data_IF_255068085463
#
_entry.id   IF_255068085463
#
_cell.length_a   1.000
_cell.length_b   1.000
_cell.length_c   1.000
_cell.angle_alpha   90.00
_cell.angle_beta   90.00
_cell.angle_gamma   90.00
#
_symmetry.space_group_name_H-M   'P 1'
#
loop_
_entity.id
_entity.type
_entity.pdbx_description
1 polymer ?
#
# COMPACT_ATOMS: atom_id res chain seq x y z
N UNK A 1 9.00 12.76 -26.60
CA UNK A 1 7.17 11.85 -25.37
C UNK A 1 8.46 10.95 -24.60
N UNK A 2 8.24 11.42 -23.61
CA UNK A 2 8.77 10.04 -22.65
C UNK A 2 7.20 9.22 -22.31
N UNK A 3 7.74 8.31 -22.24
CA UNK A 3 6.43 7.77 -21.60
C UNK A 3 6.65 8.06 -20.48
N UNK A 4 5.41 8.33 -19.11
CA UNK A 4 5.43 8.74 -17.90
C UNK A 4 5.63 7.35 -16.89
N UNK A 5 6.97 6.76 -16.47
CA UNK A 5 7.07 6.24 -15.09
C UNK A 5 6.97 4.94 -15.22
N UNK A 6 7.48 3.94 -16.20
CA UNK A 6 7.43 2.59 -16.33
C UNK A 6 8.69 1.93 -15.93
N UNK A 7 8.93 2.76 -14.61
CA UNK A 7 9.97 2.11 -13.89
C UNK A 7 10.03 0.41 -13.89
N UNK A 8 10.68 -0.02 -15.01
CA UNK A 8 10.53 -1.56 -14.99
C UNK A 8 11.04 -2.08 -13.38
N UNK A 9 9.96 -3.07 -13.39
CA UNK A 9 10.02 -3.89 -11.80
C UNK A 9 11.49 -4.23 -11.83
N UNK A 10 11.86 -3.58 -10.90
CA UNK A 10 13.59 -4.25 -10.15
C UNK A 10 13.64 -5.27 -9.98
N UNK A 11 14.65 -6.35 -9.99
CA UNK A 11 14.44 -7.59 -9.87
C UNK A 11 13.91 -8.27 -8.32
N UNK A 12 13.19 -8.61 -8.28
CA UNK A 12 12.59 -8.85 -6.88
C UNK A 12 10.87 -7.89 -6.41
N UNK A 13 10.73 -7.28 -7.44
CA UNK A 13 9.49 -6.58 -7.39
C UNK A 13 8.68 -7.52 -7.46
N UNK A 14 7.63 -7.19 -6.41
CA UNK A 14 6.25 -8.04 -6.02
C UNK A 14 5.28 -7.18 -6.44
N UNK A 15 4.04 -7.17 -7.02
CA UNK A 15 2.69 -6.58 -7.22
C UNK A 15 1.56 -7.02 -7.01
N UNK A 16 0.64 -6.63 -6.01
CA UNK A 16 -0.56 -7.24 -5.76
C UNK A 16 -1.65 -6.28 -5.88
N UNK A 17 -3.05 -6.57 -6.09
CA UNK A 17 -3.82 -5.15 -5.97
C UNK A 17 -4.99 -5.65 -4.40
N UNK A 18 -5.13 -4.73 -4.05
CA UNK A 18 -6.41 -4.84 -2.87
C UNK A 18 -7.43 -3.86 -2.93
N UNK A 19 -8.77 -3.91 -2.63
CA UNK A 19 -9.51 -3.38 -2.63
C UNK A 19 -9.76 -3.00 -1.15
N UNK A 20 -10.15 -1.47 -0.80
CA UNK A 20 -10.22 -0.88 0.45
C UNK A 20 -11.67 -1.29 1.26
N UNK A 21 -11.95 -1.47 1.63
CA UNK A 21 -13.27 -2.48 1.72
C UNK A 21 -14.03 -1.77 3.61
N UNK A 22 -12.75 -0.93 4.50
CA UNK A 22 -13.47 -0.47 5.91
C UNK A 22 -13.86 1.03 5.53
N UNK A 23 -14.78 1.40 6.22
CA UNK A 23 -15.91 2.30 6.48
C UNK A 23 -14.97 4.04 5.77
N UNK A 24 -14.15 4.34 6.69
CA UNK A 24 -13.22 5.77 6.07
C UNK A 24 -12.19 5.91 5.15
N UNK A 25 -11.79 4.38 4.66
CA UNK A 25 -10.78 4.09 3.98
C UNK A 25 -9.70 4.64 4.28
N UNK A 26 -8.13 5.11 4.06
CA UNK A 26 -7.07 5.01 4.11
C UNK A 26 -6.97 6.09 4.84
N UNK A 27 -7.87 6.46 6.36
CA UNK A 27 -7.54 7.84 7.10
C UNK A 27 -6.41 7.55 7.98
N UNK A 28 -6.65 8.56 8.91
CA UNK A 28 -5.13 8.16 9.69
C UNK A 28 -4.94 7.17 11.00
N UNK A 29 -5.94 6.45 11.29
CA UNK A 29 -5.73 5.33 11.78
C UNK A 29 -5.64 4.20 11.24
N UNK A 30 -6.56 3.82 9.97
CA UNK A 30 -5.81 2.94 9.09
C UNK A 30 -4.46 2.99 8.15
N UNK A 31 -3.83 4.44 8.25
CA UNK A 31 -3.02 4.94 7.81
C UNK A 31 -1.59 4.77 8.83
N UNK A 32 -1.73 4.42 10.02
CA UNK A 32 -0.93 4.84 11.07
C UNK A 32 -0.82 2.89 11.20
N UNK A 33 -1.67 1.92 11.04
CA UNK A 33 -1.87 0.87 11.40
C UNK A 33 -1.03 0.42 10.28
N UNK A 34 -1.09 0.63 8.74
CA UNK A 34 -0.13 0.29 7.50
C UNK A 34 0.77 0.46 7.49
N UNK A 35 1.20 1.44 8.23
CA UNK A 35 2.95 2.21 8.38
C UNK A 35 3.84 2.05 9.21
N UNK A 36 2.89 1.37 10.48
CA UNK A 36 3.35 0.76 11.27
C UNK A 36 3.42 -0.85 10.84
N UNK A 37 2.81 -1.08 10.23
CA UNK A 37 3.18 -2.86 9.56
C UNK A 37 3.99 -3.04 9.10
N UNK A 38 4.37 -2.22 7.78
CA UNK A 38 5.39 -1.43 6.56
C UNK A 38 6.56 -1.85 7.47
N UNK A 39 6.82 -0.85 8.46
CA UNK A 39 7.77 -0.52 9.44
C UNK A 39 8.56 -1.72 9.76
N UNK A 40 7.56 -2.95 9.97
CA UNK A 40 8.26 -4.34 11.06
C UNK A 40 8.69 -5.32 9.93
N UNK A 41 8.80 -4.65 8.18
CA UNK A 41 9.20 -5.97 7.55
C UNK A 41 10.84 -4.63 6.95
N UNK A 42 11.98 -5.58 6.52
CA UNK A 42 12.84 -4.98 5.00
C UNK A 42 12.69 -5.05 3.85
N UNK A 43 11.39 -4.28 3.61
CA UNK A 43 10.80 -4.07 2.21
C UNK A 43 10.37 -2.31 2.12
N UNK A 44 10.72 -1.92 1.23
CA UNK A 44 10.24 -0.93 0.60
C UNK A 44 8.75 -1.30 -0.14
N UNK A 45 7.92 -0.41 0.68
CA UNK A 45 6.49 -0.47 0.08
C UNK A 45 5.68 0.78 -0.86
N UNK A 46 5.57 0.55 -1.96
CA UNK A 46 4.30 1.73 -2.67
C UNK A 46 2.90 1.84 -2.43
N UNK A 47 2.29 1.91 -2.60
CA UNK A 47 1.01 2.24 -2.52
C UNK A 47 0.47 2.73 -3.85
N UNK A 48 -0.29 2.75 -4.68
CA UNK A 48 -0.85 3.45 -5.98
C UNK A 48 -2.19 3.09 -6.46
N UNK A 49 -2.98 4.27 -6.80
CA UNK A 49 -4.39 4.47 -6.80
C UNK A 49 -4.08 5.55 -8.19
N UNK A 50 -4.22 4.97 -9.77
CA UNK A 50 -4.80 5.55 -10.77
C UNK A 50 -3.18 6.21 -11.31
N UNK A 51 -3.30 7.08 -11.44
CA UNK A 51 -1.68 7.88 -11.81
C UNK A 51 -0.66 8.15 -9.90
N UNK A 52 -1.60 8.51 -8.96
CA UNK A 52 -0.87 8.61 -7.97
C UNK A 52 -0.33 7.18 -7.07
N UNK A 53 0.98 7.97 -6.72
CA UNK A 53 2.17 6.88 -6.15
C UNK A 53 2.35 7.65 -4.63
N UNK A 54 2.09 6.78 -3.69
CA UNK A 54 2.65 7.44 -2.21
C UNK A 54 3.35 5.82 -1.65
N UNK A 55 4.83 6.37 -0.85
CA UNK A 55 5.52 5.36 -0.07
C UNK A 55 4.68 5.20 0.90
N UNK A 56 4.36 3.47 1.08
CA UNK A 56 3.57 3.17 2.28
C UNK A 56 4.40 2.95 3.85
N UNK A 57 4.99 3.77 3.85
CA UNK A 57 5.68 3.97 5.02
C UNK A 57 5.31 5.84 4.72
N UNK A 58 4.73 6.44 4.46
CA UNK A 58 4.20 7.90 4.75
C UNK A 58 2.97 7.67 5.19
N UNK A 59 2.40 8.06 6.29
CA UNK A 59 1.29 8.44 6.99
C UNK A 59 0.48 9.63 5.61
N UNK A 60 0.79 10.40 6.10
CA UNK A 60 0.56 11.77 5.21
C UNK A 60 0.65 11.25 3.93
N UNK A 61 1.01 10.59 3.01
CA UNK A 61 1.00 10.13 1.54
C UNK A 61 -0.07 9.30 1.23
N UNK A 62 -0.01 8.34 2.41
CA UNK A 62 -1.24 7.63 2.58
C UNK A 62 -3.11 8.32 2.53
N UNK A 63 -2.96 9.04 3.54
CA UNK A 63 -3.99 9.85 3.77
C UNK A 63 -4.17 10.91 2.62
N UNK A 64 -3.52 11.37 2.00
CA UNK A 64 -3.87 11.91 0.79
C UNK A 64 -3.90 11.35 -0.51
N UNK A 65 -3.51 10.09 -0.80
CA UNK A 65 -4.28 8.72 -1.66
C UNK A 65 -5.55 9.22 -1.81
N UNK A 66 -6.50 9.53 -0.89
CA UNK A 66 -7.94 9.52 -0.61
C UNK A 66 -8.14 8.37 -1.17
N UNK A 67 -7.77 7.07 -0.87
CA UNK A 67 -8.93 5.46 -1.31
C UNK A 67 -9.54 5.14 0.16
N UNK A 68 -11.00 5.70 -0.54
CA UNK A 68 -11.93 5.74 0.41
C UNK A 68 -12.42 4.33 0.14
N UNK A 69 -13.35 3.82 0.81
CA UNK A 69 -14.60 2.43 0.41
C UNK A 69 -14.62 2.06 -0.66
N UNK A 70 -14.30 0.74 -1.61
CA UNK A 70 -14.39 0.42 -2.85
C UNK A 70 -13.43 0.48 -3.84
N UNK A 71 -12.35 1.50 -2.86
CA UNK A 71 -11.33 1.51 -4.15
C UNK A 71 -10.15 0.73 -4.06
N UNK A 72 -9.99 0.29 -5.42
CA UNK A 72 -8.67 -0.65 -5.83
C UNK A 72 -7.75 -0.10 -6.00
N UNK A 73 -6.20 -0.52 -4.92
CA UNK A 73 -5.03 0.17 -5.03
C UNK A 73 -4.41 -0.97 -5.71
N UNK A 74 -3.06 -0.45 -5.67
CA UNK A 74 -1.95 -1.64 -6.41
C UNK A 74 -0.88 -1.26 -5.33
N UNK A 75 -0.43 -2.02 -4.79
CA UNK A 75 0.75 -2.44 -4.19
C UNK A 75 1.77 -2.82 -4.32
N UNK A 76 3.23 -2.15 -4.03
CA UNK A 76 4.54 -2.97 -5.03
C UNK A 76 5.32 -2.45 -3.90
N UNK A 77 5.89 -3.82 -3.68
CA UNK A 77 6.74 -4.30 -2.57
C UNK A 77 8.21 -4.82 -3.17
N UNK A 78 9.75 -4.29 -2.54
CA UNK A 78 10.86 -4.52 -3.08
C UNK A 78 11.91 -4.73 -1.85
N UNK A 79 12.74 -5.39 -1.74
CA UNK A 79 13.85 -5.79 -0.63
C UNK A 79 13.27 -7.39 -0.33
N UNK A 80 13.98 -7.55 0.61
CA UNK A 80 14.11 -9.02 1.90
C UNK A 80 13.01 -9.89 2.32
N UNK A 81 12.10 -9.02 2.26
CA UNK A 81 10.63 -9.32 3.38
C UNK A 81 9.74 -9.01 2.32
N UNK A 82 9.58 -8.49 1.20
CA UNK A 82 8.76 -8.15 0.28
C UNK A 82 7.53 -8.92 0.18
N UNK A 83 7.44 -10.01 0.26
CA UNK A 83 6.62 -11.54 -0.03
C UNK A 83 5.85 -11.12 1.47
N UNK A 84 6.57 -11.34 2.47
CA UNK A 84 5.99 -11.54 3.89
C UNK A 84 5.38 -10.17 3.74
N UNK A 85 5.82 -8.86 4.09
CA UNK A 85 5.25 -7.20 3.84
C UNK A 85 3.88 -7.29 3.07
N UNK A 86 3.67 -8.08 1.80
CA UNK A 86 2.70 -8.11 0.96
C UNK A 86 1.62 -8.72 1.72
N UNK A 87 2.15 -10.04 1.78
CA UNK A 87 0.83 -10.96 2.66
C UNK A 87 -0.28 -10.30 4.04
N UNK A 88 1.61 -9.69 4.80
CA UNK A 88 0.36 -9.02 6.02
C UNK A 88 -0.60 -7.98 5.69
N UNK A 89 0.45 -6.62 4.90
CA UNK A 89 -0.64 -5.64 4.58
C UNK A 89 -2.01 -6.01 3.51
N UNK A 90 -2.31 -7.28 2.56
CA UNK A 90 -2.90 -7.84 2.30
C UNK A 90 -4.20 -8.53 3.27
N UNK A 91 -3.47 -9.11 3.90
CA UNK A 91 -4.47 -9.68 5.29
C UNK A 91 -4.87 -8.44 6.36
N UNK A 92 -3.80 -7.35 6.45
CA UNK A 92 -4.31 -6.19 6.85
C UNK A 92 -5.95 -5.30 6.53
N UNK A 93 -5.52 -5.47 5.32
CA UNK A 93 -7.01 -4.65 4.08
C UNK A 93 -7.68 -5.50 4.41
N UNK A 94 -7.65 -6.47 4.45
CA UNK A 94 -8.77 -7.86 4.29
C UNK A 94 -9.57 -7.64 5.68
N UNK A 95 -9.10 -7.59 7.13
CA UNK A 95 -9.52 -7.37 7.94
C UNK A 95 -10.15 -6.23 8.93
N UNK A 96 -10.10 -4.96 7.37
CA UNK A 96 -10.57 -3.79 7.16
C UNK A 96 -10.19 -2.76 8.31
N UNK A 97 -8.63 -3.29 8.48
CA UNK A 97 -7.83 -2.56 9.67
C UNK A 97 -7.83 -2.88 10.41
N UNK A 98 -8.75 -3.83 10.96
CA UNK A 98 -9.34 -3.79 12.28
C UNK A 98 -10.68 -3.08 12.85
N UNK A 99 -11.02 -2.59 12.09
CA UNK A 99 -12.08 -1.66 12.30
C UNK A 99 -13.70 -2.29 12.02
N UNK A 100 -14.38 -1.61 12.99
CA UNK A 100 -16.06 -2.46 13.17
C UNK A 100 -16.58 -1.43 11.56
#
# INVERSE_FOLDING_TARGET
MSPPDETAPADGEIRRTATITNQRGLHARASAKFVKLVATFDAEISVRRGESVVSGESIMGLMMLAAGPGTTVELRATGTDADAAMDALLDLINRKFDEE
#
